data_IF_459134094777
#
_entry.id   IF_459134094777
#
_cell.length_a   1.000
_cell.length_b   1.000
_cell.length_c   1.000
_cell.angle_alpha   90.00
_cell.angle_beta   90.00
_cell.angle_gamma   90.00
#
_symmetry.space_group_name_H-M   'P 1'
#
loop_
_entity.id
_entity.type
_entity.pdbx_description
1 polymer ?
#
# COMPACT_ATOMS: atom_id res chain seq x y z
N UNK A 1 58.35 0.75 28.59
CA UNK A 1 57.54 2.78 28.48
C UNK A 1 56.92 3.11 27.11
N UNK A 2 55.93 3.73 27.27
CA UNK A 2 54.86 4.19 26.65
C UNK A 2 54.18 3.40 25.61
N UNK A 3 52.77 3.12 25.99
CA UNK A 3 51.26 4.13 25.75
C UNK A 3 50.95 3.55 24.40
N UNK A 4 49.61 2.59 24.70
CA UNK A 4 49.05 2.75 23.36
C UNK A 4 47.42 1.80 23.74
N UNK A 5 46.70 3.27 24.12
CA UNK A 5 44.97 2.68 24.49
C UNK A 5 44.31 1.99 23.47
N UNK A 6 43.52 1.25 23.65
CA UNK A 6 42.87 0.69 22.49
C UNK A 6 41.21 0.44 23.61
N UNK A 7 40.28 1.50 23.33
CA UNK A 7 39.03 1.16 24.29
C UNK A 7 38.77 0.09 24.33
N UNK A 8 37.68 -0.39 25.55
CA UNK A 8 37.02 -0.96 26.13
C UNK A 8 35.75 -1.02 26.13
N UNK A 9 35.16 -2.29 25.47
CA UNK A 9 33.44 -2.48 25.43
C UNK A 9 32.65 -1.37 25.63
N UNK A 10 32.11 -0.69 24.95
CA UNK A 10 30.86 -0.22 25.10
C UNK A 10 29.94 -0.50 23.68
N UNK A 11 28.97 -1.33 23.75
CA UNK A 11 27.73 -2.06 22.88
C UNK A 11 26.94 -0.28 22.43
N UNK A 12 27.37 0.36 21.20
CA UNK A 12 26.49 1.03 20.74
C UNK A 12 25.02 0.62 20.58
N UNK A 13 23.85 1.34 21.16
CA UNK A 13 22.58 1.12 21.08
C UNK A 13 22.49 0.31 19.19
N UNK A 14 22.12 -0.95 19.08
CA UNK A 14 21.98 -1.07 17.14
C UNK A 14 20.96 -0.15 17.19
N UNK A 15 21.17 0.62 15.77
CA UNK A 15 20.35 1.64 15.30
C UNK A 15 19.25 1.11 14.91
N UNK A 16 17.84 1.64 15.20
CA UNK A 16 16.69 1.33 15.04
C UNK A 16 16.84 1.52 13.84
N UNK A 17 17.05 0.77 12.83
CA UNK A 17 16.36 1.40 11.15
C UNK A 17 14.75 1.50 11.27
N UNK A 18 14.57 2.76 10.92
CA UNK A 18 13.21 3.29 11.12
C UNK A 18 12.12 1.99 9.62
N UNK A 19 11.63 1.34 10.88
CA UNK A 19 10.34 0.22 10.25
C UNK A 19 9.47 1.50 9.36
N UNK A 20 9.03 1.69 8.23
CA UNK A 20 8.04 2.22 7.45
C UNK A 20 6.97 1.37 7.98
N UNK A 21 6.41 1.84 8.98
CA UNK A 21 4.98 0.96 9.39
C UNK A 21 4.24 2.20 9.50
N UNK A 22 4.00 2.20 7.64
CA UNK A 22 3.00 3.11 6.86
C UNK A 22 2.11 2.80 6.43
N UNK A 23 1.64 1.62 6.89
CA UNK A 23 0.31 0.57 5.96
C UNK A 23 -0.33 1.58 5.78
N UNK A 24 -0.94 2.50 5.00
CA UNK A 24 -2.17 3.40 5.21
C UNK A 24 -3.01 2.79 5.95
N UNK A 25 -3.83 3.51 7.09
CA UNK A 25 -4.55 3.26 7.88
C UNK A 25 -5.73 2.96 7.10
N UNK A 26 -6.17 1.94 6.63
CA UNK A 26 -7.48 1.55 5.59
C UNK A 26 -8.16 2.22 5.80
N UNK A 27 -8.38 3.77 5.12
CA UNK A 27 -9.75 3.86 4.76
C UNK A 27 -10.67 3.09 4.92
N UNK A 28 -11.75 2.84 5.52
CA UNK A 28 -12.48 1.80 5.80
C UNK A 28 -13.85 2.48 5.11
N UNK A 29 -13.62 2.09 3.83
CA UNK A 29 -14.71 2.47 2.24
C UNK A 29 -15.72 1.67 2.61
N UNK A 30 -16.81 2.36 2.75
CA UNK A 30 -18.30 1.86 3.23
C UNK A 30 -18.68 1.11 2.57
N UNK A 31 -18.04 0.77 1.19
CA UNK A 31 -18.33 -0.31 0.25
C UNK A 31 -17.08 -0.84 0.33
N UNK A 32 -16.52 -2.49 0.30
CA UNK A 32 -15.68 -3.62 -0.09
C UNK A 32 -14.77 -3.08 -1.25
N UNK A 33 -16.00 -2.81 -2.26
CA UNK A 33 -15.31 -2.56 -4.25
C UNK A 33 -15.35 -1.12 -4.37
N UNK A 34 -15.27 -0.31 -3.54
CA UNK A 34 -15.62 1.14 -3.63
C UNK A 34 -14.37 2.02 -4.38
N UNK A 35 -13.76 1.54 -4.14
CA UNK A 35 -12.23 1.81 -4.95
C UNK A 35 -12.12 1.71 -6.51
N UNK A 36 -12.52 0.02 -6.33
CA UNK A 36 -12.34 -0.87 -8.11
C UNK A 36 -13.81 0.18 -8.88
N UNK A 37 -14.69 0.45 -8.15
CA UNK A 37 -15.82 1.22 -8.69
C UNK A 37 -15.26 2.71 -9.10
N UNK A 38 -14.36 2.98 -8.29
CA UNK A 38 -14.68 4.71 -8.74
C UNK A 38 -13.40 4.72 -9.49
N UNK A 39 -12.62 3.90 -9.76
CA UNK A 39 -11.48 3.62 -10.54
C UNK A 39 -12.27 3.54 -12.52
N UNK A 40 -13.16 2.44 -12.25
CA UNK A 40 -13.70 2.32 -13.43
C UNK A 40 -14.80 3.64 -14.01
N UNK A 41 -15.42 4.20 -12.74
CA UNK A 41 -16.12 5.70 -13.06
C UNK A 41 -15.16 6.69 -13.80
N UNK A 42 -14.42 6.67 -13.15
CA UNK A 42 -13.07 7.66 -13.88
C UNK A 42 -13.01 7.55 -15.04
N UNK A 43 -12.00 6.35 -15.47
CA UNK A 43 -12.42 6.25 -16.60
C UNK A 43 -12.70 6.08 -18.04
N UNK A 44 -14.55 5.58 -17.19
CA UNK A 44 -15.66 6.39 -18.33
C UNK A 44 -15.58 7.88 -18.05
N UNK A 45 -15.38 8.60 -17.00
CA UNK A 45 -15.52 10.22 -17.60
C UNK A 45 -14.47 10.41 -18.35
N UNK A 46 -13.53 9.76 -18.16
CA UNK A 46 -11.66 10.14 -18.86
C UNK A 46 -12.04 9.96 -20.44
N UNK A 47 -12.55 8.98 -20.42
CA UNK A 47 -12.40 8.02 -22.30
C UNK A 47 -14.22 7.65 -22.20
N UNK A 48 -14.41 7.85 -24.01
CA UNK A 48 -15.26 7.94 -24.55
C UNK A 48 -15.63 6.59 -25.13
N UNK A 49 -14.59 5.46 -25.05
CA UNK A 49 -14.23 4.27 -25.21
C UNK A 49 -14.52 3.30 -23.65
N UNK A 50 -16.01 2.76 -23.73
CA UNK A 50 -15.89 2.04 -22.31
C UNK A 50 -15.12 0.62 -22.37
N UNK A 51 -14.64 0.09 -23.53
CA UNK A 51 -13.59 -1.37 -23.67
C UNK A 51 -12.44 -0.79 -23.59
N UNK A 52 -11.95 0.06 -23.29
CA UNK A 52 -10.66 0.66 -22.52
C UNK A 52 -10.30 0.60 -21.12
N UNK A 53 -11.70 0.73 -20.23
CA UNK A 53 -12.60 0.50 -18.91
C UNK A 53 -12.64 -0.84 -18.93
N UNK A 54 -12.70 -1.88 -19.74
CA UNK A 54 -13.32 -3.06 -19.52
C UNK A 54 -11.89 -3.51 -18.19
N UNK A 55 -11.12 -3.81 -17.72
CA UNK A 55 -9.84 -4.05 -17.20
C UNK A 55 -10.34 -3.07 -15.22
N UNK A 56 -10.66 -2.24 -15.65
CA UNK A 56 -11.59 -1.89 -14.23
C UNK A 56 -12.51 -2.56 -13.63
N UNK A 57 -14.04 -2.56 -14.59
CA UNK A 57 -14.60 -3.12 -14.66
C UNK A 57 -14.49 -4.70 -13.57
N UNK A 58 -13.51 -5.48 -14.69
CA UNK A 58 -13.23 -7.09 -14.73
C UNK A 58 -12.50 -6.46 -12.93
N UNK A 59 -11.63 -5.91 -12.10
CA UNK A 59 -11.37 -5.62 -11.07
C UNK A 59 -12.73 -5.49 -10.42
N UNK A 60 -14.04 -4.78 -10.65
CA UNK A 60 -14.81 -4.55 -9.61
C UNK A 60 -15.35 -5.76 -9.25
N UNK A 61 -15.62 -6.45 -10.86
CA UNK A 61 -16.62 -7.83 -10.27
C UNK A 61 -15.77 -8.65 -9.80
N UNK A 62 -14.63 -9.20 -9.48
CA UNK A 62 -13.58 -9.57 -9.15
C UNK A 62 -13.57 -9.14 -7.51
N UNK A 63 -13.48 -8.08 -6.89
CA UNK A 63 -13.97 -7.70 -5.92
C UNK A 63 -15.30 -8.10 -5.10
N UNK A 64 -16.07 -8.06 -6.33
CA UNK A 64 -17.72 -8.34 -5.67
C UNK A 64 -18.05 -9.55 -5.91
N UNK A 65 -17.35 -10.54 -6.12
CA UNK A 65 -16.93 -11.91 -6.71
C UNK A 65 -16.25 -12.56 -4.92
N UNK A 66 -15.77 -11.81 -4.35
CA UNK A 66 -14.69 -11.87 -2.97
C UNK A 66 -15.89 -11.48 -1.37
N UNK A 67 -16.32 -10.39 -1.97
CA UNK A 67 -17.61 -10.20 -0.75
C UNK A 67 -19.17 -10.08 -1.12
N UNK A 68 -19.61 -11.14 -2.09
CA UNK A 68 -20.49 -12.04 -2.21
C UNK A 68 -20.63 -13.34 -1.63
N UNK A 69 -21.14 -13.17 -0.15
CA UNK A 69 -20.98 -14.11 0.63
C UNK A 69 -22.16 -15.32 0.43
#
# INVERSE_FOLDING_TARGET
MFTGGGGSSETAPAQAAPVPAGAPQGQAYANPCEFEWKQFIECTQAQSDVSLCNGFNEAFKQCKARYVS
#
